data_IF_786114453875
#
_entry.id   IF_786114453875
#
_cell.length_a   1.000
_cell.length_b   1.000
_cell.length_c   1.000
_cell.angle_alpha   90.00
_cell.angle_beta   90.00
_cell.angle_gamma   90.00
#
_symmetry.space_group_name_H-M   'P 1'
#
loop_
_entity.id
_entity.type
_entity.pdbx_description
1 polymer ?
#
# COMPACT_ATOMS: atom_id res chain seq x y z
N UNK A 1 -12.95 -9.97 -33.67
CA UNK A 1 -12.16 -9.69 -34.75
C UNK A 1 -11.17 -9.11 -33.92
N UNK A 2 -9.86 -8.85 -34.02
CA UNK A 2 -8.66 -8.65 -33.52
C UNK A 2 -8.32 -7.10 -34.04
N UNK A 3 -8.08 -6.27 -33.22
CA UNK A 3 -7.70 -5.20 -33.07
C UNK A 3 -6.15 -4.68 -33.80
N UNK A 4 -6.07 -3.80 -34.91
CA UNK A 4 -5.19 -3.82 -35.60
C UNK A 4 -3.73 -2.33 -34.76
N UNK A 5 -3.10 -2.37 -34.71
CA UNK A 5 -2.14 -1.34 -33.55
C UNK A 5 -2.17 0.03 -34.06
N UNK A 6 -2.77 0.67 -34.68
CA UNK A 6 -3.17 2.13 -34.84
C UNK A 6 -4.89 2.74 -33.91
N UNK A 7 -5.47 1.05 -33.93
CA UNK A 7 -6.62 1.08 -32.83
C UNK A 7 -6.24 1.52 -31.38
N UNK A 8 -5.21 -0.22 -31.37
CA UNK A 8 -4.90 0.13 -29.68
C UNK A 8 -4.33 1.40 -29.25
N UNK A 9 -3.42 2.53 -30.18
CA UNK A 9 -2.69 3.12 -29.78
C UNK A 9 -3.65 4.26 -29.56
N UNK A 10 -4.73 4.61 -30.45
CA UNK A 10 -6.02 5.10 -30.54
C UNK A 10 -6.60 4.40 -28.87
N UNK A 11 -6.74 4.07 -28.19
CA UNK A 11 -7.53 3.55 -26.86
C UNK A 11 -6.29 4.00 -25.46
N UNK A 12 -5.11 3.77 -25.76
CA UNK A 12 -4.07 4.00 -25.18
C UNK A 12 -4.43 5.54 -24.77
N UNK A 13 -3.91 6.49 -26.02
CA UNK A 13 -4.00 8.17 -26.14
C UNK A 13 -5.23 8.44 -25.01
N UNK A 14 -6.38 7.57 -25.18
CA UNK A 14 -7.56 7.97 -23.97
C UNK A 14 -7.28 8.21 -23.39
N UNK A 15 -6.84 6.82 -22.94
CA UNK A 15 -6.52 6.60 -21.27
C UNK A 15 -5.25 7.16 -21.07
N UNK A 16 -4.49 7.57 -21.46
CA UNK A 16 -3.59 8.83 -21.02
C UNK A 16 -3.88 9.76 -21.12
N UNK A 17 -4.59 10.46 -21.42
CA UNK A 17 -5.77 11.83 -21.24
C UNK A 17 -6.40 11.62 -19.81
N UNK A 18 -6.55 10.40 -19.48
CA UNK A 18 -7.66 10.92 -18.19
C UNK A 18 -6.54 10.22 -17.02
N UNK A 19 -7.32 11.09 -15.97
CA UNK A 19 -6.40 10.80 -14.51
C UNK A 19 -6.18 9.93 -13.90
N UNK A 20 -5.24 8.74 -14.32
CA UNK A 20 -4.91 7.84 -14.25
C UNK A 20 -3.58 7.86 -13.34
N UNK A 21 -3.28 7.03 -12.02
CA UNK A 21 -2.23 7.99 -12.14
C UNK A 21 -1.01 6.32 -11.83
N UNK A 22 -1.37 5.30 -12.10
CA UNK A 22 -0.85 3.91 -12.00
C UNK A 22 -0.66 3.12 -13.48
N UNK A 23 0.81 2.79 -13.81
CA UNK A 23 0.68 1.90 -15.00
C UNK A 23 0.24 0.68 -15.39
N UNK A 24 -0.34 0.06 -13.82
CA UNK A 24 -0.93 -1.00 -13.98
C UNK A 24 -2.23 -1.32 -14.42
N UNK A 25 -3.04 -0.12 -13.58
CA UNK A 25 -4.21 0.25 -14.07
C UNK A 25 -4.41 0.63 -15.29
N UNK A 26 -3.45 1.53 -15.75
CA UNK A 26 -3.97 1.80 -17.26
C UNK A 26 -3.87 0.58 -18.24
N UNK A 27 -2.91 -0.12 -18.12
CA UNK A 27 -2.66 -1.42 -18.62
C UNK A 27 -4.00 -2.52 -18.30
N UNK A 28 -4.45 -2.58 -17.40
CA UNK A 28 -5.53 -3.24 -17.06
C UNK A 28 -7.04 -2.71 -18.05
N UNK A 29 -7.03 -1.64 -17.63
CA UNK A 29 -7.92 -0.62 -18.35
C UNK A 29 -7.80 -1.04 -20.08
N UNK A 30 -6.64 -0.65 -20.43
CA UNK A 30 -6.39 -0.35 -21.88
C UNK A 30 -6.76 -2.41 -22.63
N UNK A 31 -6.62 -3.80 -21.79
CA UNK A 31 -7.26 -5.05 -21.94
C UNK A 31 -8.50 -5.03 -22.40
N UNK A 32 -9.36 -4.37 -20.96
CA UNK A 32 -10.27 -4.23 -20.90
C UNK A 32 -11.10 -3.73 -21.90
N UNK A 33 -10.75 -2.43 -22.34
CA UNK A 33 -11.27 -1.66 -23.60
C UNK A 33 -10.81 -2.71 -24.82
N UNK A 34 -10.39 -2.51 -25.07
CA UNK A 34 -9.66 -4.17 -26.45
C UNK A 34 -10.83 -4.97 -26.14
N UNK A 35 -10.66 -5.69 -25.10
CA UNK A 35 -11.68 -7.12 -25.20
C UNK A 35 -13.26 -6.88 -25.71
N UNK A 36 -13.65 -5.34 -25.09
CA UNK A 36 -15.00 -5.08 -24.84
C UNK A 36 -15.53 -4.03 -26.69
N UNK A 37 -14.31 -3.96 -27.47
CA UNK A 37 -14.16 -3.46 -28.44
C UNK A 37 -14.14 -4.27 -29.63
N UNK A 38 -13.31 -5.39 -29.26
CA UNK A 38 -13.18 -6.37 -30.44
C UNK A 38 -14.53 -7.44 -30.07
N UNK A 39 -15.04 -7.62 -28.77
CA UNK A 39 -16.58 -8.32 -28.97
C UNK A 39 -17.22 -7.78 -29.17
N UNK A 40 -18.17 -6.18 -29.46
CA UNK A 40 -18.54 -5.60 -29.83
C UNK A 40 -18.88 -6.02 -31.21
N UNK A 41 -17.76 -5.47 -32.00
CA UNK A 41 -17.29 -5.50 -33.18
C UNK A 41 -17.62 -7.14 -34.18
N UNK A 42 -17.69 -7.87 -33.10
CA UNK A 42 -17.71 -9.34 -33.46
C UNK A 42 -19.28 -9.78 -33.49
N UNK A 43 -20.30 -9.47 -32.63
CA UNK A 43 -21.45 -9.37 -31.85
C UNK A 43 -22.56 -8.78 -32.73
N UNK A 44 -21.96 -7.25 -32.97
CA UNK A 44 -22.74 -6.08 -33.27
C UNK A 44 -22.97 -5.78 -34.68
N UNK A 45 -21.97 -6.25 -35.49
CA UNK A 45 -21.56 -6.23 -36.91
C UNK A 45 -21.61 -4.26 -36.95
N UNK A 46 -20.82 -3.65 -35.63
CA UNK A 46 -20.24 -2.32 -35.73
C UNK A 46 -19.17 -2.20 -36.55
N UNK A 47 -18.25 -0.85 -36.51
CA UNK A 47 -17.19 -0.38 -37.20
C UNK A 47 -16.76 -0.20 -35.46
N UNK A 48 -15.16 -0.19 -35.45
CA UNK A 48 -14.39 0.25 -34.57
C UNK A 48 -14.80 1.71 -33.72
N UNK A 49 -14.89 2.67 -34.59
CA UNK A 49 -15.09 3.74 -33.91
C UNK A 49 -16.78 3.99 -33.15
N UNK A 50 -17.40 3.03 -33.30
CA UNK A 50 -18.76 3.37 -32.64
C UNK A 50 -18.31 2.56 -31.71
N UNK A 51 -17.93 0.86 -31.37
CA UNK A 51 -17.80 -0.06 -30.69
C UNK A 51 -16.55 0.47 -29.80
N UNK A 52 -15.47 1.52 -30.09
CA UNK A 52 -15.02 2.23 -28.70
C UNK A 52 -15.44 3.32 -28.47
N UNK A 53 -16.48 3.93 -28.80
CA UNK A 53 -17.33 5.05 -28.05
C UNK A 53 -17.81 4.36 -27.19
N UNK A 54 -18.88 3.28 -27.51
CA UNK A 54 -19.93 2.67 -26.45
C UNK A 54 -19.20 1.86 -25.61
N UNK A 55 -17.96 1.66 -25.92
CA UNK A 55 -17.12 1.05 -24.56
C UNK A 55 -15.85 1.82 -23.63
N UNK A 56 -16.11 3.14 -24.28
CA UNK A 56 -15.38 4.08 -23.21
C UNK A 56 -16.39 4.48 -22.54
N UNK A 57 -17.41 5.10 -23.37
CA UNK A 57 -19.00 5.67 -22.28
C UNK A 57 -19.53 4.89 -21.21
N UNK A 58 -18.99 3.12 -21.35
CA UNK A 58 -19.85 2.63 -20.41
C UNK A 58 -18.26 2.20 -18.99
N UNK A 59 -17.22 3.41 -19.58
CA UNK A 59 -16.19 2.97 -18.15
C UNK A 59 -15.71 4.25 -17.69
N UNK A 60 -15.88 4.27 -16.40
CA UNK A 60 -15.47 5.66 -15.39
C UNK A 60 -14.07 5.00 -14.76
N UNK A 61 -12.98 6.04 -15.29
CA UNK A 61 -11.74 5.18 -14.66
C UNK A 61 -11.46 5.59 -13.22
N UNK A 62 -11.97 6.45 -12.91
CA UNK A 62 -11.44 6.90 -11.23
C UNK A 62 -12.46 6.10 -10.41
N UNK A 63 -13.59 5.63 -10.75
CA UNK A 63 -14.54 4.39 -10.29
C UNK A 63 -13.43 3.43 -9.87
N UNK A 64 -12.69 2.76 -10.99
CA UNK A 64 -12.08 1.74 -11.01
C UNK A 64 -10.85 1.96 -10.65
N UNK A 65 -10.18 2.66 -10.50
CA UNK A 65 -8.86 3.81 -9.99
C UNK A 65 -9.43 3.04 -8.10
N UNK A 66 -10.36 3.86 -7.75
CA UNK A 66 -10.86 4.03 -6.24
C UNK A 66 -11.27 2.52 -6.07
N UNK A 67 -12.00 1.81 -6.46
CA UNK A 67 -12.17 0.20 -5.94
C UNK A 67 -10.69 -0.39 -5.89
N UNK A 68 -10.30 -0.77 -7.24
CA UNK A 68 -9.08 -1.36 -6.82
C UNK A 68 -8.04 -1.05 -5.93
N UNK A 69 -8.22 0.60 -5.21
CA UNK A 69 -6.95 0.77 -4.46
C UNK A 69 -7.37 0.30 -3.00
N UNK A 70 -9.36 0.68 -3.02
CA UNK A 70 -9.90 0.20 -1.97
C UNK A 70 -9.67 -1.35 -1.69
N UNK A 71 -9.77 -2.69 -2.25
CA UNK A 71 -9.72 -3.96 -2.04
C UNK A 71 -8.00 -4.21 -1.76
N UNK A 72 -7.58 -3.39 -2.26
CA UNK A 72 -5.83 -3.53 -1.92
C UNK A 72 -5.32 -2.94 -0.20
N UNK A 73 -6.46 -2.11 0.08
CA UNK A 73 -6.00 -1.52 1.44
C UNK A 73 -6.78 -2.65 2.43
N UNK A 74 -7.82 -3.45 1.63
CA UNK A 74 -7.98 -4.16 3.22
C UNK A 74 -7.57 -5.22 2.80
N UNK A 75 -7.36 -5.58 1.68
CA UNK A 75 -5.97 -6.64 2.07
C UNK A 75 -4.94 -6.59 2.17
N UNK A 76 -3.90 -5.67 2.66
CA UNK A 76 -2.92 -5.17 3.06
C UNK A 76 -3.18 -5.16 4.54
N UNK A 77 -4.22 -4.88 5.26
CA UNK A 77 -4.82 -4.87 6.76
C UNK A 77 -4.90 -6.09 7.00
N UNK A 78 -5.17 -7.27 6.26
CA UNK A 78 -5.63 -8.34 6.44
C UNK A 78 -4.01 -9.25 6.42
N UNK A 79 -3.27 -8.83 5.81
CA UNK A 79 -1.73 -9.76 5.30
C UNK A 79 -0.94 -8.86 6.68
N UNK A 80 -1.27 -7.88 6.90
CA UNK A 80 -0.49 -7.29 8.10
C UNK A 80 -0.97 -7.80 9.86
N UNK A 81 -2.03 -7.87 9.90
CA UNK A 81 -2.92 -9.15 10.81
C UNK A 81 -2.44 -10.34 10.64
N UNK A 82 -1.90 -11.07 9.87
CA UNK A 82 -1.69 -12.53 9.28
C UNK A 82 -0.23 -12.68 9.87
N UNK A 83 0.32 -11.01 9.64
CA UNK A 83 1.85 -11.35 9.90
C UNK A 83 1.79 -11.26 11.39
N UNK A 84 1.22 -10.06 12.19
CA UNK A 84 1.05 -10.21 13.27
C UNK A 84 1.36 -11.00 13.88
N UNK A 85 0.25 -12.22 13.81
CA UNK A 85 -0.31 -13.48 14.50
C UNK A 85 1.05 -14.30 13.97
N UNK A 86 1.48 -14.38 12.89
CA UNK A 86 2.97 -15.16 12.82
C UNK A 86 3.62 -14.90 13.48
N UNK A 87 4.44 -13.68 14.01
CA UNK A 87 4.79 -13.30 14.89
C UNK A 87 5.15 -14.19 16.01
N UNK A 88 3.90 -14.44 16.43
CA UNK A 88 3.59 -15.51 17.76
C UNK A 88 4.13 -16.88 17.69
N UNK A 89 4.17 -17.17 16.30
CA UNK A 89 4.22 -18.44 16.16
C UNK A 89 5.71 -18.50 15.32
N UNK A 90 6.03 -20.13 16.05
CA UNK A 90 7.60 -20.67 15.48
C UNK A 90 8.45 -20.35 15.63
N UNK A 91 9.61 -20.23 14.53
CA UNK A 91 10.97 -19.17 14.67
C UNK A 91 11.28 -17.56 14.88
N UNK A 92 9.87 -17.47 14.89
CA UNK A 92 10.00 -15.45 14.49
C UNK A 92 9.50 -15.13 15.71
N UNK A 93 9.03 -15.51 16.97
CA UNK A 93 8.92 -14.95 17.92
C UNK A 93 9.90 -14.41 19.05
N UNK A 94 10.52 -14.58 18.67
CA UNK A 94 12.31 -13.82 19.28
C UNK A 94 11.94 -12.23 18.56
N UNK A 95 11.17 -12.22 17.50
CA UNK A 95 10.70 -10.56 17.06
C UNK A 95 10.03 -9.69 17.98
N UNK A 96 8.64 -10.61 18.67
CA UNK A 96 8.06 -10.53 19.01
C UNK A 96 7.78 -9.90 20.60
N UNK A 97 9.19 -10.96 21.14
CA UNK A 97 9.91 -11.00 22.68
C UNK A 97 10.70 -9.50 22.48
N UNK A 98 11.46 -9.30 21.30
CA UNK A 98 12.22 -8.14 21.43
C UNK A 98 11.20 -6.70 20.98
N UNK A 99 10.23 -6.62 20.44
CA UNK A 99 8.88 -5.52 20.59
C UNK A 99 8.64 -5.29 21.78
N UNK A 100 8.27 -6.70 22.44
CA UNK A 100 8.08 -6.42 24.00
C UNK A 100 8.84 -5.62 24.81
N UNK A 101 10.07 -6.66 24.78
CA UNK A 101 11.03 -5.99 25.60
C UNK A 101 11.61 -4.21 25.22
N UNK A 102 11.38 -3.72 24.23
CA UNK A 102 11.36 -2.76 23.93
C UNK A 102 10.66 -1.61 24.38
N UNK A 103 8.79 -2.78 24.61
CA UNK A 103 8.38 -0.95 25.37
C UNK A 103 8.42 -1.28 26.61
N UNK A 104 8.95 -2.57 27.40
CA UNK A 104 8.89 -2.15 29.04
C UNK A 104 10.37 -1.60 28.95
N UNK A 105 11.66 -1.70 28.12
CA UNK A 105 12.66 -0.97 28.33
C UNK A 105 12.51 0.84 28.48
N UNK A 106 11.62 1.02 26.86
CA UNK A 106 11.73 2.17 26.97
C UNK A 106 10.36 3.14 28.54
N UNK A 107 9.55 2.06 28.79
CA UNK A 107 8.48 2.43 29.93
C UNK A 107 9.89 2.33 31.27
N UNK A 108 10.72 1.30 31.76
CA UNK A 108 11.20 1.36 33.01
C UNK A 108 12.24 2.38 32.84
N UNK A 109 13.19 2.66 32.16
CA UNK A 109 14.65 3.35 31.76
C UNK A 109 14.34 4.84 31.75
N UNK A 110 13.12 5.37 31.15
CA UNK A 110 12.81 7.03 30.80
C UNK A 110 12.45 7.43 32.41
N UNK A 111 13.05 8.47 32.50
CA UNK A 111 12.71 9.16 33.28
C UNK A 111 11.87 10.52 32.89
N UNK A 112 11.62 10.93 31.41
CA UNK A 112 10.28 11.16 31.40
C UNK A 112 9.66 10.57 30.01
N UNK A 113 8.36 9.92 30.34
CA UNK A 113 7.68 9.29 29.41
C UNK A 113 6.63 9.52 28.44
N UNK A 114 6.48 10.98 28.72
CA UNK A 114 6.20 11.95 27.85
C UNK A 114 7.06 11.99 26.71
N UNK A 115 8.18 13.09 27.16
CA UNK A 115 8.94 13.27 25.89
C UNK A 115 9.48 11.64 25.24
N UNK A 116 9.91 10.26 26.23
CA UNK A 116 10.03 9.57 25.47
C UNK A 116 9.18 9.02 24.33
N UNK A 117 8.21 9.29 24.53
CA UNK A 117 6.66 8.52 23.84
C UNK A 117 6.36 9.25 22.33
N UNK A 118 6.60 11.06 22.73
CA UNK A 118 7.03 11.94 21.32
C UNK A 118 8.22 11.61 20.50
N UNK A 119 9.17 10.63 21.35
CA UNK A 119 10.72 10.89 20.65
C UNK A 119 10.58 9.20 19.77
N UNK A 120 10.23 7.98 20.58
CA UNK A 120 9.54 6.90 19.89
C UNK A 120 8.43 7.30 18.80
N UNK A 121 7.26 7.97 18.75
CA UNK A 121 6.75 8.25 17.78
C UNK A 121 7.04 9.19 16.02
N UNK A 122 7.89 9.41 16.89
CA UNK A 122 9.17 10.67 15.53
C UNK A 122 9.89 9.83 14.84
N UNK A 123 10.34 8.90 15.58
CA UNK A 123 11.88 8.18 15.26
C UNK A 123 10.87 6.93 14.55
N UNK A 124 9.96 6.47 15.09
CA UNK A 124 9.29 5.27 14.01
C UNK A 124 8.32 5.80 12.70
N UNK A 125 8.00 6.20 12.52
CA UNK A 125 7.87 7.29 11.38
C UNK A 125 8.74 7.91 10.59
N UNK A 126 9.36 8.13 11.04
CA UNK A 126 11.27 8.93 10.25
C UNK A 126 12.14 7.80 9.75
N UNK A 127 11.66 6.13 10.23
CA UNK A 127 11.87 4.84 9.85
C UNK A 127 11.57 4.30 8.83
N UNK A 128 9.88 4.07 9.05
CA UNK A 128 9.19 4.16 7.81
C UNK A 128 9.42 5.01 6.49
N UNK A 129 9.39 6.30 6.71
CA UNK A 129 9.80 7.40 5.34
C UNK A 129 11.07 6.96 5.07
N UNK A 130 11.98 6.56 6.21
CA UNK A 130 13.51 6.39 5.34
C UNK A 130 13.45 5.41 4.72
N UNK A 131 12.51 3.97 4.68
CA UNK A 131 12.73 2.49 4.54
C UNK A 131 11.90 2.60 2.97
N UNK A 132 10.36 3.70 2.82
CA UNK A 132 9.92 4.12 1.52
C UNK A 132 10.70 4.69 0.63
N UNK A 133 11.65 6.03 1.01
CA UNK A 133 12.79 6.79 0.44
C UNK A 133 13.96 5.58 -0.03
N UNK A 134 14.17 4.95 1.04
CA UNK A 134 15.57 3.79 0.46
C UNK A 134 15.05 3.18 -0.72
N UNK A 135 13.49 2.61 -0.84
CA UNK A 135 13.41 1.53 -1.45
C UNK A 135 12.68 2.05 -3.07
N UNK A 136 11.80 3.15 -3.03
CA UNK A 136 11.47 4.00 -4.18
C UNK A 136 13.30 4.74 -4.92
N UNK A 137 13.80 5.63 -4.10
CA UNK A 137 14.51 6.14 -4.07
C UNK A 137 16.13 5.14 -5.23
N UNK A 138 16.78 4.27 -4.56
CA UNK A 138 17.53 3.28 -5.02
C UNK A 138 17.13 2.25 -5.95
N UNK A 139 15.89 2.34 -6.11
CA UNK A 139 14.87 1.22 -6.86
C UNK A 139 13.86 1.77 -8.11
N UNK A 140 14.66 3.13 -8.74
CA UNK A 140 13.90 3.53 -9.62
C UNK A 140 13.69 2.96 -10.95
N UNK A 141 14.40 1.93 -11.22
CA UNK A 141 14.21 1.41 -12.11
C UNK A 141 12.84 0.24 -12.72
N UNK A 142 12.54 0.40 -11.32
CA UNK A 142 11.13 -0.42 -10.97
C UNK A 142 9.63 -0.10 -11.18
N UNK A 143 9.88 1.26 -11.25
CA UNK A 143 8.70 2.37 -11.13
C UNK A 143 7.87 2.03 -9.85
N UNK A 144 8.54 2.18 -8.65
CA UNK A 144 7.26 1.40 -7.87
C UNK A 144 5.85 2.59 -7.52
N UNK A 145 6.38 4.02 -7.62
CA UNK A 145 5.56 5.15 -7.46
C UNK A 145 4.29 4.95 -8.36
N UNK A 146 4.41 4.32 -9.65
CA UNK A 146 3.37 4.27 -10.62
C UNK A 146 3.32 2.95 -10.21
N UNK A 147 2.64 1.94 -9.66
CA UNK A 147 2.47 0.61 -9.34
C UNK A 147 1.16 0.74 -8.31
N UNK A 148 -0.01 0.90 -8.34
CA UNK A 148 -1.19 0.73 -7.55
C UNK A 148 -0.86 -0.37 -6.25
N UNK A 149 -0.46 -1.37 -6.53
CA UNK A 149 -0.45 -2.64 -5.40
C UNK A 149 0.71 -2.03 -4.55
N UNK A 150 1.90 -1.58 -5.13
CA UNK A 150 3.17 -0.98 -4.08
C UNK A 150 2.28 -0.16 -3.02
N UNK A 151 2.15 1.71 -4.11
CA UNK A 151 1.35 2.38 -3.11
C UNK A 151 0.10 2.31 -2.74
N UNK A 152 -0.66 1.19 -2.90
CA UNK A 152 -1.85 1.30 -1.88
C UNK A 152 -1.36 0.95 -0.45
N UNK A 153 -0.36 0.12 -0.60
CA UNK A 153 0.38 -0.81 0.33
C UNK A 153 1.08 -0.13 1.33
N UNK A 154 1.82 0.80 0.72
CA UNK A 154 2.60 2.02 1.49
C UNK A 154 1.83 2.89 2.26
N UNK A 155 0.72 3.46 1.57
CA UNK A 155 -0.43 4.52 2.00
C UNK A 155 -1.19 3.86 2.87
N UNK A 156 -1.38 2.80 2.99
CA UNK A 156 -2.59 2.08 4.05
C UNK A 156 -1.12 1.92 5.12
N UNK A 157 -0.20 1.19 5.27
CA UNK A 157 0.73 1.33 6.62
C UNK A 157 1.43 2.82 6.90
N UNK A 158 1.50 3.84 6.23
CA UNK A 158 2.01 5.13 6.38
C UNK A 158 0.75 5.91 7.28
N UNK A 159 -0.76 5.66 6.75
CA UNK A 159 -1.21 6.10 6.92
C UNK A 159 -1.75 6.10 8.70
N UNK A 160 -1.99 4.32 8.66
CA UNK A 160 -2.55 3.99 9.80
C UNK A 160 -1.20 4.20 10.95
N UNK A 161 -0.19 4.55 10.89
CA UNK A 161 0.86 4.51 11.27
C UNK A 161 0.74 6.02 12.10
N UNK A 162 0.54 6.78 10.86
CA UNK A 162 0.23 8.26 11.27
C UNK A 162 -0.89 9.00 12.31
N UNK A 163 -2.30 8.23 11.85
CA UNK A 163 -3.20 8.12 12.71
C UNK A 163 -2.64 7.44 14.12
N UNK A 164 -2.41 6.67 14.27
CA UNK A 164 -1.82 5.89 15.53
C UNK A 164 -1.38 6.63 16.56
N UNK A 165 -0.25 7.45 15.71
CA UNK A 165 0.95 8.21 16.45
C UNK A 165 0.14 9.33 16.80
N UNK A 166 -0.56 9.81 15.99
CA UNK A 166 -1.13 11.25 15.79
C UNK A 166 -2.53 11.39 17.26
N UNK A 167 -3.22 10.12 17.32
CA UNK A 167 -4.44 9.74 18.32
C UNK A 167 -3.53 10.00 19.38
N UNK A 168 -2.85 9.30 19.12
CA UNK A 168 -1.97 8.77 21.27
C UNK A 168 -1.47 10.52 21.30
N UNK A 169 -0.71 11.19 20.57
CA UNK A 169 -0.36 12.57 20.77
C UNK A 169 -1.15 13.81 20.92
N UNK A 170 -2.14 13.74 20.35
CA UNK A 170 -3.60 14.45 20.70
C UNK A 170 -4.40 14.30 21.78
N UNK A 171 -4.52 12.29 22.34
CA UNK A 171 -5.90 12.16 23.16
C UNK A 171 -5.68 11.67 24.23
N UNK A 172 -4.18 10.81 23.79
CA UNK A 172 -4.03 10.01 24.84
C UNK A 172 -2.76 9.75 25.80
N UNK A 173 -1.97 10.81 25.10
CA UNK A 173 -0.82 11.00 26.18
C UNK A 173 -0.73 11.10 28.12
N UNK A 174 -1.17 11.62 27.90
CA UNK A 174 -1.19 11.94 29.90
C UNK A 174 -1.84 10.64 30.29
N UNK A 175 -3.11 9.92 29.64
CA UNK A 175 -3.85 8.80 29.89
C UNK A 175 -2.40 7.73 30.24
N UNK A 176 -1.92 7.43 29.10
CA UNK A 176 -0.72 6.42 28.88
C UNK A 176 0.30 6.65 29.63
N UNK A 177 0.78 7.94 29.99
CA UNK A 177 1.82 8.30 31.17
C UNK A 177 1.33 7.53 32.32
N UNK A 178 0.03 7.62 32.53
CA UNK A 178 -0.38 8.07 34.29
C UNK A 178 -0.76 5.75 33.73
N UNK A 179 -0.76 5.32 33.37
CA UNK A 179 -1.06 3.68 32.88
C UNK A 179 0.09 2.98 32.55
N UNK A 180 1.20 2.60 32.64
CA UNK A 180 3.01 2.15 32.11
C UNK A 180 2.62 0.79 31.67
N UNK A 181 1.13 0.06 32.31
CA UNK A 181 0.88 -0.92 31.50
C UNK A 181 0.53 -0.68 30.04
N UNK A 182 -0.60 0.32 30.06
CA UNK A 182 -1.08 0.52 28.62
C UNK A 182 -0.43 0.53 27.43
N UNK A 183 0.60 1.63 28.40
CA UNK A 183 2.04 2.21 27.44
C UNK A 183 2.98 0.99 26.70
N UNK A 184 2.89 0.50 27.64
CA UNK A 184 3.63 -1.11 27.54
C UNK A 184 3.19 -1.69 26.64
N UNK A 185 1.72 -1.86 26.15
CA UNK A 185 1.16 -2.38 25.34
C UNK A 185 1.43 -1.67 24.08
N UNK A 186 0.63 -0.63 24.19
CA UNK A 186 0.46 0.21 22.80
C UNK A 186 2.05 0.21 22.20
N UNK A 187 3.16 0.56 22.62
CA UNK A 187 4.36 1.01 22.20
C UNK A 187 4.76 -0.89 21.64
N UNK A 188 4.45 -1.82 22.49
CA UNK A 188 4.82 -3.13 21.77
C UNK A 188 4.10 -3.52 20.35
N UNK A 189 2.45 -3.34 20.40
CA UNK A 189 1.63 -3.66 19.76
C UNK A 189 2.05 -2.13 18.50
N UNK A 190 2.55 -1.29 18.84
CA UNK A 190 2.94 -0.58 17.59
C UNK A 190 4.36 -0.93 16.97
N UNK A 191 5.22 -1.43 17.59
CA UNK A 191 6.26 -1.99 17.16
C UNK A 191 6.00 -3.36 16.50
N UNK A 192 5.42 -4.55 16.79
CA UNK A 192 4.97 -5.64 15.86
C UNK A 192 4.46 -4.86 14.52
N UNK A 193 3.33 -4.01 14.60
CA UNK A 193 2.96 -3.34 13.74
C UNK A 193 3.73 -2.84 12.76
N UNK A 194 4.39 -1.99 12.70
CA UNK A 194 6.13 -2.02 12.27
C UNK A 194 6.45 -3.31 11.67
N UNK A 195 6.94 -4.17 12.66
CA UNK A 195 7.60 -5.19 11.66
C UNK A 195 6.78 -5.79 11.04
N UNK A 196 5.60 -5.79 11.18
CA UNK A 196 4.75 -6.90 10.12
C UNK A 196 4.78 -6.02 9.25
N UNK A 197 4.50 -4.83 8.63
CA UNK A 197 4.71 -3.84 7.89
C UNK A 197 5.32 -3.27 6.87
N UNK A 198 6.49 -3.37 7.76
CA UNK A 198 8.28 -3.75 6.86
C UNK A 198 8.03 -4.93 5.86
N UNK A 199 7.87 -6.35 6.93
CA UNK A 199 7.69 -7.59 6.03
C UNK A 199 7.08 -7.69 4.97
N UNK A 200 5.65 -6.91 5.43
CA UNK A 200 4.72 -7.26 3.75
C UNK A 200 5.31 -6.13 2.96
N UNK A 201 5.40 -5.17 3.02
CA UNK A 201 6.35 -3.79 2.17
C UNK A 201 7.52 -4.65 1.56
N UNK A 202 8.04 -5.51 1.86
CA UNK A 202 9.12 -6.27 1.44
C UNK A 202 8.89 -6.80 0.62
N UNK A 203 7.92 -7.87 0.74
CA UNK A 203 8.27 -8.91 0.38
C UNK A 203 6.95 -8.37 -1.44
N UNK A 204 6.29 -6.97 -1.10
CA UNK A 204 5.88 -6.35 -1.99
C UNK A 204 6.45 -5.86 -3.33
N UNK A 205 7.82 -5.52 -2.49
CA UNK A 205 8.56 -4.94 -3.29
C UNK A 205 9.44 -5.60 -4.13
N UNK A 206 9.51 -6.84 -3.53
CA UNK A 206 10.36 -8.22 -4.30
C UNK A 206 10.06 -8.75 -5.17
N UNK A 207 8.04 -8.85 -5.01
CA UNK A 207 7.60 -9.17 -6.29
C UNK A 207 7.45 -8.24 -7.23
N UNK A 208 7.50 -6.76 -7.10
CA UNK A 208 7.16 -5.73 -7.83
C UNK A 208 8.83 -5.96 -8.82
N UNK A 209 9.77 -6.11 -8.27
CA UNK A 209 10.63 -6.32 -8.63
C UNK A 209 11.30 -7.91 -9.58
N UNK A 210 10.64 -8.33 -9.39
CA UNK A 210 10.72 -9.84 -9.99
C UNK A 210 9.83 -9.32 -11.14
N UNK A 211 8.57 -9.05 -11.18
CA UNK A 211 7.86 -9.05 -12.09
C UNK A 211 8.35 -7.75 -13.06
N UNK A 212 8.97 -6.55 -13.15
CA UNK A 212 9.86 -5.83 -13.80
C UNK A 212 10.68 -6.64 -14.80
N UNK A 213 11.63 -8.14 -14.29
CA UNK A 213 12.50 -8.34 -15.07
C UNK A 213 12.54 -9.16 -16.11
N UNK A 214 11.20 -9.50 -16.06
CA UNK A 214 10.37 -10.39 -17.18
C UNK A 214 9.72 -9.40 -18.37
N UNK A 215 9.74 -8.17 -18.40
CA UNK A 215 9.12 -7.03 -19.16
C UNK A 215 10.88 -6.82 -20.01
#
# INVERSE_FOLDING_TARGET
>A
MKLAHYQIEHIREYIDGQNIWYDDIKSELLDHIICNVEHRMATSDIKFVEAAALAIEEINPSAIQKERLKVEHIATFKEVYQEIIGLFSGSKIYLAVVAILAGVLLTTVSNDLEETLRLFSTMALTALFLNFFARTYFNRKFKPLYNSFFMSRLNTVYTSALLSTSLVGLLLTDWLVQNPVALIIYISTFNLYLIASFRVLNRTFNKLRNHVAYR
#
